data_IF_658085920838
#
_entry.id   IF_658085920838
#
_cell.length_a   1.000
_cell.length_b   1.000
_cell.length_c   1.000
_cell.angle_alpha   90.00
_cell.angle_beta   90.00
_cell.angle_gamma   90.00
#
_symmetry.space_group_name_H-M   'P 1'
#
loop_
_entity.id
_entity.type
_entity.pdbx_description
1 polymer ?
#
# COMPACT_ATOMS: atom_id res chain seq x y z
N UNK A 1 2.39 0.06 -24.01
CA UNK A 1 3.08 0.07 -22.16
C UNK A 1 1.29 0.26 -21.95
N UNK A 2 1.40 -0.46 -21.16
CA UNK A 2 -0.31 -0.48 -20.35
C UNK A 2 0.39 0.26 -18.89
N UNK A 3 -0.70 1.17 -18.18
CA UNK A 3 -0.71 1.86 -16.85
C UNK A 3 -0.54 1.34 -16.03
N UNK A 4 -0.25 0.09 -15.68
CA UNK A 4 -0.69 -0.48 -14.29
C UNK A 4 0.07 -1.54 -13.46
N UNK A 5 1.76 -1.67 -13.75
CA UNK A 5 2.46 -1.87 -13.63
C UNK A 5 2.82 -3.64 -14.07
N UNK A 6 3.63 -4.04 -13.18
CA UNK A 6 4.23 -5.60 -14.51
C UNK A 6 2.70 -6.57 -14.17
N UNK A 7 1.55 -6.58 -13.28
CA UNK A 7 0.92 -7.54 -12.79
C UNK A 7 -0.12 -7.10 -13.61
N UNK A 8 -0.20 -6.01 -14.55
CA UNK A 8 -1.82 -5.84 -15.13
C UNK A 8 -2.84 -6.72 -15.58
N UNK A 9 -1.98 -7.78 -16.32
CA UNK A 9 -2.72 -8.90 -17.07
C UNK A 9 -3.13 -9.69 -16.09
N UNK A 10 -2.64 -9.75 -14.70
CA UNK A 10 -3.24 -10.70 -13.34
C UNK A 10 -4.06 -10.20 -13.07
N UNK A 11 -4.88 -8.70 -12.80
CA UNK A 11 -5.81 -8.04 -12.22
C UNK A 11 -7.12 -7.63 -13.18
N UNK A 12 -6.40 -7.57 -14.25
CA UNK A 12 -7.44 -8.02 -15.34
C UNK A 12 -8.18 -9.15 -15.83
N UNK A 13 -7.29 -9.96 -15.77
CA UNK A 13 -7.97 -11.60 -15.78
C UNK A 13 -8.53 -12.01 -14.71
N UNK A 14 -8.43 -11.51 -13.32
CA UNK A 14 -8.80 -11.32 -12.12
C UNK A 14 -10.58 -10.84 -12.55
N UNK A 15 -10.37 -9.54 -12.76
CA UNK A 15 -11.22 -8.85 -13.12
C UNK A 15 -12.00 -8.98 -13.09
N UNK A 16 -12.20 -9.79 -15.03
CA UNK A 16 -13.20 -10.02 -15.69
C UNK A 16 -13.47 -11.96 -15.43
N UNK A 17 -13.23 -12.02 -14.74
CA UNK A 17 -13.69 -13.23 -14.18
C UNK A 17 -14.42 -13.47 -12.18
N UNK A 18 -14.28 -12.36 -11.92
CA UNK A 18 -14.66 -11.62 -10.83
C UNK A 18 -16.43 -12.50 -10.79
N UNK A 19 -16.80 -12.99 -9.60
CA UNK A 19 -18.07 -13.49 -9.51
C UNK A 19 -18.39 -13.01 -7.77
N UNK A 20 -19.50 -12.55 -7.34
CA UNK A 20 -19.69 -12.40 -5.97
C UNK A 20 -20.19 -13.95 -5.36
N UNK A 21 -20.66 -14.67 -6.18
CA UNK A 21 -20.63 -16.62 -6.10
C UNK A 21 -19.34 -17.07 -6.16
N UNK A 22 -17.97 -16.76 -6.40
CA UNK A 22 -16.51 -17.12 -6.58
C UNK A 22 -15.70 -16.55 -5.26
N UNK A 23 -15.81 -15.04 -4.80
CA UNK A 23 -15.01 -14.68 -4.37
C UNK A 23 -14.05 -14.87 -3.18
N UNK A 24 -14.81 -16.14 -2.98
CA UNK A 24 -13.95 -16.98 -1.42
C UNK A 24 -12.76 -18.10 -2.27
N UNK A 25 -12.81 -17.76 -3.62
CA UNK A 25 -11.47 -18.49 -4.26
C UNK A 25 -10.57 -18.14 -5.04
N UNK A 26 -10.35 -16.72 -4.75
CA UNK A 26 -10.17 -15.67 -5.74
C UNK A 26 -8.41 -15.50 -4.74
N UNK A 27 -7.44 -15.03 -5.86
CA UNK A 27 -5.91 -15.27 -5.42
C UNK A 27 -5.73 -14.11 -4.37
N UNK A 28 -6.76 -12.80 -3.92
CA UNK A 28 -6.47 -11.85 -3.95
C UNK A 28 -7.26 -11.68 -2.41
N UNK A 29 -7.15 -10.75 -1.67
CA UNK A 29 -7.42 -10.52 -0.43
C UNK A 29 -8.83 -10.30 -0.36
N UNK A 30 -10.01 -10.88 0.39
CA UNK A 30 -11.25 -10.77 0.13
C UNK A 30 -11.95 -9.47 -0.13
N UNK A 31 -11.35 -8.71 0.75
CA UNK A 31 -12.24 -7.09 0.45
C UNK A 31 -11.56 -6.56 -0.77
N UNK A 32 -10.35 -7.15 -1.39
CA UNK A 32 -10.65 -7.05 -2.85
C UNK A 32 -11.22 -7.65 -3.76
N UNK A 33 -11.13 -8.40 -3.58
CA UNK A 33 -11.83 -9.44 -4.60
C UNK A 33 -13.21 -9.07 -4.44
N UNK A 34 -14.02 -8.72 -3.71
CA UNK A 34 -15.56 -8.50 -3.32
C UNK A 34 -15.25 -6.93 -4.10
N UNK A 35 -14.51 -5.88 -3.83
CA UNK A 35 -14.70 -4.74 -4.62
C UNK A 35 -14.52 -4.69 -6.31
N UNK A 36 -13.64 -5.85 -6.56
CA UNK A 36 -13.84 -6.41 -8.20
C UNK A 36 -15.09 -6.80 -8.49
N UNK A 37 -15.68 -7.68 -7.98
CA UNK A 37 -17.13 -8.73 -8.06
C UNK A 37 -17.66 -7.78 -7.86
N UNK A 38 -18.22 -6.48 -6.91
CA UNK A 38 -18.89 -5.52 -6.96
C UNK A 38 -19.62 -4.87 -8.52
N UNK A 39 -17.98 -4.47 -8.55
CA UNK A 39 -17.48 -3.72 -9.75
C UNK A 39 -17.96 -4.48 -11.23
N UNK A 40 -17.48 -4.92 -11.34
CA UNK A 40 -17.62 -6.14 -12.61
C UNK A 40 -19.00 -5.97 -12.88
N UNK A 41 -19.94 -6.87 -11.72
CA UNK A 41 -21.30 -7.01 -11.84
C UNK A 41 -22.42 -5.93 -12.32
N UNK A 42 -21.84 -4.53 -11.61
CA UNK A 42 -22.77 -3.76 -11.68
C UNK A 42 -22.00 -2.85 -13.60
N UNK A 43 -21.25 -3.73 -14.21
CA UNK A 43 -20.85 -3.62 -15.72
C UNK A 43 -19.89 -2.47 -16.27
N UNK A 44 -19.20 -2.38 -14.87
CA UNK A 44 -17.77 -1.00 -15.20
C UNK A 44 -16.96 -1.95 -15.62
N UNK A 45 -16.29 -1.84 -17.17
CA UNK A 45 -15.19 -2.69 -17.10
C UNK A 45 -13.75 -2.59 -16.01
N UNK A 46 -13.00 -2.82 -16.59
CA UNK A 46 -11.33 -3.02 -15.86
C UNK A 46 -10.77 -1.42 -15.45
N UNK A 47 -10.61 -0.81 -16.73
CA UNK A 47 -10.25 0.21 -17.24
C UNK A 47 -10.65 1.31 -16.44
N UNK A 48 -11.82 1.59 -16.34
CA UNK A 48 -13.17 2.48 -15.83
C UNK A 48 -12.88 2.39 -14.41
N UNK A 49 -12.97 1.26 -13.85
CA UNK A 49 -12.65 0.57 -12.53
C UNK A 49 -11.12 1.79 -11.81
N UNK A 50 -10.17 1.48 -12.71
CA UNK A 50 -9.14 1.45 -12.81
C UNK A 50 -8.69 3.30 -12.28
N UNK A 51 -9.28 3.80 -13.05
CA UNK A 51 -9.23 5.16 -13.92
C UNK A 51 -9.98 5.65 -11.94
N UNK A 52 -10.96 5.21 -11.59
CA UNK A 52 -12.11 5.56 -10.46
C UNK A 52 -11.37 5.49 -9.17
N UNK A 53 -10.59 4.58 -8.96
CA UNK A 53 -9.53 4.30 -7.78
C UNK A 53 -8.57 5.12 -7.78
N UNK A 54 -7.90 5.46 -9.24
CA UNK A 54 -6.46 6.45 -9.17
C UNK A 54 -6.80 7.22 -8.74
N UNK A 55 -8.35 8.02 -9.47
CA UNK A 55 -8.77 9.25 -8.96
C UNK A 55 -9.02 9.54 -7.76
N UNK A 56 -9.79 8.52 -6.62
CA UNK A 56 -9.86 8.23 -4.96
C UNK A 56 -8.16 8.75 -4.77
N UNK A 57 -7.29 7.47 -4.99
CA UNK A 57 -5.97 8.10 -4.36
C UNK A 57 -5.65 9.18 -4.68
N UNK A 58 -5.64 9.91 -6.02
CA UNK A 58 -4.94 11.44 -6.00
C UNK A 58 -5.70 12.28 -5.23
N UNK A 59 -6.86 12.05 -5.10
CA UNK A 59 -7.61 13.04 -4.20
C UNK A 59 -7.22 12.63 -2.32
N UNK A 60 -6.75 11.54 -2.32
CA UNK A 60 -6.71 11.30 -0.50
C UNK A 60 -5.17 11.93 -0.36
N UNK A 61 -4.39 12.00 -1.73
CA UNK A 61 -3.16 12.56 -1.56
C UNK A 61 -3.05 14.38 -1.37
N UNK A 62 -3.79 14.90 -2.15
CA UNK A 62 -4.32 15.85 -2.31
C UNK A 62 -4.59 16.51 -0.54
N UNK A 63 -5.74 15.51 -0.49
CA UNK A 63 -6.30 15.98 1.41
C UNK A 63 -4.98 15.50 2.08
N UNK A 64 -3.94 14.64 2.37
CA UNK A 64 -2.91 14.63 2.78
C UNK A 64 -1.67 16.06 2.92
N UNK A 65 -1.57 16.40 1.53
CA UNK A 65 -0.63 17.57 1.42
C UNK A 65 -1.36 18.72 2.41
N UNK A 66 -2.89 18.74 1.93
CA UNK A 66 -3.40 19.96 2.66
C UNK A 66 -3.75 19.76 4.54
N UNK A 67 -3.78 18.15 4.83
CA UNK A 67 -3.82 17.83 6.26
C UNK A 67 -2.28 18.47 6.83
N UNK A 68 -1.23 18.66 6.57
CA UNK A 68 -0.06 19.23 6.33
C UNK A 68 -0.02 20.74 6.38
N UNK A 69 -0.67 21.58 5.77
CA UNK A 69 -0.27 22.69 5.50
C UNK A 69 0.17 23.27 4.10
N UNK A 70 0.54 22.31 3.16
CA UNK A 70 1.45 22.24 2.42
C UNK A 70 0.54 22.97 1.08
N UNK A 71 1.17 23.48 0.41
CA UNK A 71 1.38 23.74 -1.01
C UNK A 71 1.07 22.38 -2.11
N UNK A 72 -0.14 22.24 -2.24
CA UNK A 72 -0.77 21.35 -2.94
C UNK A 72 -0.32 21.42 -4.94
N UNK A 73 0.04 22.52 -5.10
CA UNK A 73 0.85 22.84 -6.86
C UNK A 73 2.18 22.74 -6.74
N UNK A 74 2.83 23.03 -5.72
CA UNK A 74 4.11 22.94 -5.52
C UNK A 74 4.37 21.65 -4.99
N UNK A 75 3.65 20.81 -3.95
CA UNK A 75 4.17 19.35 -4.06
C UNK A 75 4.06 18.71 -5.04
N UNK A 76 2.61 19.16 -6.07
CA UNK A 76 2.61 18.10 -7.28
C UNK A 76 3.83 18.05 -8.47
N UNK A 77 4.16 19.54 -8.64
CA UNK A 77 5.51 20.24 -9.25
C UNK A 77 6.77 19.43 -9.25
N UNK A 78 6.73 18.66 -7.63
CA UNK A 78 8.24 17.98 -7.03
C UNK A 78 7.83 16.44 -7.31
N UNK A 79 6.73 16.50 -6.91
CA UNK A 79 6.69 14.36 -6.17
C UNK A 79 5.83 14.19 -7.51
N UNK A 80 5.52 14.79 -8.86
CA UNK A 80 5.13 13.80 -9.95
C UNK A 80 6.14 13.16 -11.16
N UNK A 81 7.03 14.22 -10.54
CA UNK A 81 8.58 13.95 -11.97
C UNK A 81 9.37 12.42 -11.24
N UNK A 82 9.11 12.47 -10.19
CA UNK A 82 10.39 11.61 -8.88
C UNK A 82 9.60 10.06 -9.12
N UNK A 83 8.16 10.73 -7.86
CA UNK A 83 7.85 9.51 -7.26
C UNK A 83 5.85 9.43 -7.89
N UNK A 84 5.75 9.91 -8.66
CA UNK A 84 4.13 10.25 -8.86
C UNK A 84 4.03 9.28 -10.19
N UNK A 85 4.70 9.48 -10.98
CA UNK A 85 5.05 8.40 -12.18
C UNK A 85 4.63 6.98 -11.43
N UNK A 86 6.15 6.94 -11.04
CA UNK A 86 6.01 5.47 -10.29
C UNK A 86 4.71 5.11 -9.85
N UNK A 87 3.96 5.47 -8.91
CA UNK A 87 2.61 5.52 -8.08
C UNK A 87 1.69 5.14 -8.83
N UNK A 88 1.52 5.78 -9.81
CA UNK A 88 0.18 5.66 -10.48
C UNK A 88 0.60 5.27 -11.70
N UNK A 89 1.84 4.60 -12.35
CA UNK A 89 1.76 3.73 -13.88
C UNK A 89 2.27 2.48 -12.88
N UNK A 90 3.62 2.17 -12.17
CA UNK A 90 4.14 1.23 -12.45
C UNK A 90 3.36 0.39 -10.78
N UNK A 91 3.35 1.00 -9.95
CA UNK A 91 3.44 0.24 -8.23
C UNK A 91 1.73 -0.22 -8.19
N UNK A 92 2.03 -1.88 -7.57
CA UNK A 92 1.19 -2.58 -7.82
C UNK A 92 -0.27 -1.66 -7.06
N UNK A 93 -1.51 -2.38 -8.34
CA UNK A 93 -3.04 -1.64 -7.88
C UNK A 93 -3.12 -1.66 -6.14
N UNK A 94 -3.21 -3.37 -5.64
CA UNK A 94 -3.57 -2.62 -4.56
C UNK A 94 -2.94 -2.20 -3.20
N UNK A 95 -1.54 -2.19 -3.70
CA UNK A 95 -0.54 -1.12 -2.63
C UNK A 95 -1.23 -0.20 -2.92
N UNK A 96 -1.18 0.66 -4.44
CA UNK A 96 -1.82 2.03 -4.42
C UNK A 96 -3.30 2.63 -3.51
N UNK A 97 -3.91 1.70 -3.49
CA UNK A 97 -5.53 1.26 -2.91
C UNK A 97 -4.94 1.70 -1.52
N UNK A 98 -4.23 0.83 -0.77
CA UNK A 98 -3.90 0.72 0.74
C UNK A 98 -3.27 2.06 0.89
N UNK A 99 -2.27 2.41 0.46
CA UNK A 99 -1.53 3.93 0.62
C UNK A 99 -2.60 5.06 0.36
N UNK A 100 -3.34 5.25 -0.53
CA UNK A 100 -4.67 6.17 -0.39
C UNK A 100 -5.45 6.04 0.77
N UNK A 101 -5.82 4.62 1.14
CA UNK A 101 -6.59 5.08 2.44
C UNK A 101 -6.33 5.09 3.21
N UNK A 102 -4.61 4.73 3.64
CA UNK A 102 -3.47 5.27 4.54
C UNK A 102 -3.79 7.30 4.59
N UNK A 103 -3.28 7.69 3.84
CA UNK A 103 -3.82 9.40 3.26
C UNK A 103 -5.22 9.79 3.83
N UNK A 104 -5.89 8.87 3.83
CA UNK A 104 -7.35 9.53 4.28
C UNK A 104 -7.48 9.14 5.62
N UNK A 105 -6.33 8.02 6.31
CA UNK A 105 -6.57 7.83 7.94
C UNK A 105 -6.03 8.46 8.45
N UNK A 106 -5.02 9.69 8.10
CA UNK A 106 -3.57 10.27 8.72
C UNK A 106 -4.56 11.03 9.30
N UNK A 107 -5.22 11.67 9.35
CA UNK A 107 -6.23 12.81 10.23
C UNK A 107 -6.78 11.83 11.36
N UNK A 108 -6.91 10.79 11.27
CA UNK A 108 -7.01 10.06 13.04
C UNK A 108 -5.50 9.49 13.54
N UNK A 109 -4.92 9.61 12.84
CA UNK A 109 -3.66 9.15 13.40
C UNK A 109 -2.91 10.81 14.49
N UNK A 110 -3.33 11.35 13.54
CA UNK A 110 -2.98 13.07 14.23
C UNK A 110 -3.60 12.94 15.08
N UNK A 111 -5.26 13.03 15.42
CA UNK A 111 -5.95 13.05 16.41
C UNK A 111 -5.72 12.15 17.43
N UNK A 112 -4.78 11.24 17.14
CA UNK A 112 -4.82 10.06 18.63
C UNK A 112 -6.20 9.31 18.71
N UNK A 113 -7.03 9.39 17.23
CA UNK A 113 -8.57 8.45 17.28
C UNK A 113 -8.00 6.74 17.40
N UNK A 114 -7.77 5.91 17.87
CA UNK A 114 -7.09 4.94 17.68
C UNK A 114 -8.44 3.91 17.06
N UNK A 115 -9.39 4.33 17.28
CA UNK A 115 -10.63 3.11 17.10
C UNK A 115 -10.81 3.51 15.56
N UNK A 116 -10.85 4.78 15.12
CA UNK A 116 -11.51 4.73 13.85
C UNK A 116 -9.90 4.41 13.11
N UNK A 117 -8.72 4.66 13.58
CA UNK A 117 -7.74 4.47 12.67
C UNK A 117 -7.65 3.13 12.53
N UNK A 118 -7.64 2.41 13.50
CA UNK A 118 -7.32 0.94 13.41
C UNK A 118 -8.43 0.16 12.60
N UNK A 119 -10.08 0.72 12.91
CA UNK A 119 -10.85 0.37 12.13
C UNK A 119 -10.76 0.39 10.69
N UNK A 120 -10.05 1.45 9.98
CA UNK A 120 -10.11 1.87 8.58
C UNK A 120 -8.13 0.84 8.33
N UNK A 121 -8.06 0.84 9.54
CA UNK A 121 -6.58 -0.42 9.24
C UNK A 121 -7.01 -1.57 8.68
N UNK A 122 -7.99 -1.99 9.63
CA UNK A 122 -8.21 -3.68 9.29
C UNK A 122 -9.18 -3.71 7.64
N UNK A 123 -9.66 -2.26 7.67
CA UNK A 123 -10.47 -2.60 6.24
C UNK A 123 -9.26 -2.11 4.95
N UNK A 124 -8.26 -1.48 5.65
CA UNK A 124 -7.70 -1.11 4.12
C UNK A 124 -6.51 -2.81 4.18
N UNK A 125 -6.57 -3.87 5.18
CA UNK A 125 -5.91 -5.02 5.24
C UNK A 125 -6.82 -6.33 4.81
N UNK A 126 -8.00 -5.48 4.18
CA UNK A 126 -8.57 -6.46 3.57
C UNK A 126 -8.82 -5.92 1.77
N UNK A 127 -7.96 -5.24 1.72
CA UNK A 127 -7.60 -4.75 0.19
C UNK A 127 -6.12 -5.03 -0.21
N UNK A 128 -5.13 -5.06 1.03
CA UNK A 128 -4.01 -5.19 0.50
C UNK A 128 -3.62 -5.46 2.53
N UNK A 129 -3.31 -6.82 2.35
CA UNK A 129 -2.28 -7.28 3.65
C UNK A 129 -1.19 -6.54 4.32
N UNK A 130 -0.45 -5.80 3.55
CA UNK A 130 0.63 -5.01 3.94
C UNK A 130 0.19 -3.58 4.84
N UNK A 131 -1.03 -3.56 4.86
CA UNK A 131 -1.37 -2.63 5.51
C UNK A 131 -1.36 -2.40 7.23
N UNK A 132 -1.63 -4.36 7.06
CA UNK A 132 -1.25 -4.36 9.34
C UNK A 132 0.04 -3.95 9.36
N UNK A 133 0.98 -2.88 8.66
CA UNK A 133 2.13 -2.18 9.24
C UNK A 133 1.95 -0.99 9.58
N UNK A 134 0.53 -1.10 9.17
CA UNK A 134 0.10 0.55 9.79
C UNK A 134 -0.19 0.60 11.53
N UNK A 135 -0.50 -0.50 12.14
CA UNK A 135 -0.10 -0.58 13.46
C UNK A 135 0.88 -0.12 13.92
N UNK A 136 1.63 -0.67 13.15
CA UNK A 136 3.40 -0.44 13.62
C UNK A 136 3.21 1.67 13.69
N UNK A 137 2.91 1.83 12.58
CA UNK A 137 2.93 3.06 12.57
C UNK A 137 2.30 4.10 13.72
N UNK A 138 0.90 3.61 13.87
CA UNK A 138 0.21 3.84 15.17
C UNK A 138 0.93 4.18 15.80
N UNK A 139 1.40 2.80 16.59
CA UNK A 139 2.12 2.70 18.17
C UNK A 139 4.26 3.75 18.17
N UNK A 140 4.61 3.73 16.69
CA UNK A 140 5.61 4.71 17.09
C UNK A 140 5.24 5.66 16.62
N UNK A 141 4.17 6.77 16.02
CA UNK A 141 4.43 8.06 15.69
C UNK A 141 3.81 8.46 17.36
N UNK A 142 3.89 8.04 18.09
CA UNK A 142 4.18 9.01 19.55
C UNK A 142 5.38 8.90 19.83
N UNK A 143 6.81 8.29 19.40
CA UNK A 143 7.70 8.18 19.67
C UNK A 143 8.36 9.63 19.45
N UNK A 144 8.91 10.39 20.08
CA UNK A 144 9.63 11.65 19.84
C UNK A 144 11.23 11.18 19.07
N UNK A 145 11.57 11.01 18.33
CA UNK A 145 12.95 10.70 17.80
C UNK A 145 13.73 12.05 17.39
N UNK A 146 14.74 12.77 18.30
CA UNK A 146 15.49 13.31 18.09
C UNK A 146 15.86 13.22 16.04
N UNK A 147 16.31 14.33 15.66
CA UNK A 147 16.93 13.98 14.12
C UNK A 147 17.97 13.45 14.08
N UNK A 148 19.19 13.44 15.20
CA UNK A 148 20.22 12.79 14.87
C UNK A 148 19.94 11.35 15.18
N UNK A 149 18.98 10.73 15.84
CA UNK A 149 18.75 9.16 16.05
C UNK A 149 17.86 9.16 14.71
N UNK A 150 17.37 9.95 13.79
CA UNK A 150 16.61 9.38 12.81
C UNK A 150 17.80 9.48 11.66
N UNK A 151 18.84 9.71 11.56
CA UNK A 151 20.17 9.82 10.68
C UNK A 151 20.41 8.50 11.02
N UNK A 152 20.86 7.97 12.17
CA UNK A 152 21.63 6.92 12.69
C UNK A 152 20.71 5.41 12.07
N UNK A 153 19.31 6.02 12.34
CA UNK A 153 18.58 5.15 12.59
C UNK A 153 18.61 4.39 10.68
N UNK A 154 18.37 5.95 9.84
CA UNK A 154 18.74 5.35 8.41
C UNK A 154 19.79 4.66 8.04
N UNK A 155 20.78 5.04 8.55
CA UNK A 155 22.44 4.49 7.86
C UNK A 155 22.04 3.02 8.47
N UNK A 156 21.47 2.70 9.88
CA UNK A 156 21.71 1.24 10.54
C UNK A 156 20.47 0.14 9.35
N UNK A 157 19.28 0.83 9.21
CA UNK A 157 18.82 0.05 8.41
C UNK A 157 19.23 -0.13 6.78
N UNK A 158 19.87 0.58 6.10
CA UNK A 158 20.82 0.77 4.80
C UNK A 158 21.31 -0.57 4.86
N UNK A 159 22.39 -0.17 5.96
CA UNK A 159 23.81 -1.37 6.72
C UNK A 159 22.63 -2.97 6.19
N UNK A 160 21.37 -2.79 7.46
CA UNK A 160 20.94 -3.99 7.58
C UNK A 160 20.33 -4.59 6.36
N UNK A 161 20.05 -3.45 5.13
CA UNK A 161 19.52 -3.99 3.88
C UNK A 161 20.11 -4.44 2.99
N UNK A 162 21.22 -3.87 3.53
CA UNK A 162 22.69 -4.66 2.31
C UNK A 162 23.04 -6.19 3.03
N UNK A 163 22.79 -6.38 4.19
CA UNK A 163 23.43 -7.47 4.66
C UNK A 163 22.09 -8.89 5.43
N UNK A 164 20.88 -8.03 4.47
CA UNK A 164 19.63 -9.37 4.39
C UNK A 164 19.60 -10.05 4.19
N UNK A 165 20.28 -10.62 3.07
CA UNK A 165 20.32 -11.98 2.38
C UNK A 165 21.11 -12.46 3.67
N UNK A 166 22.11 -12.51 3.69
CA UNK A 166 22.70 -12.93 5.00
C UNK A 166 22.04 -13.58 6.15
N UNK A 167 21.52 -12.17 6.61
CA UNK A 167 20.39 -12.61 7.90
C UNK A 167 19.64 -13.59 7.23
N UNK A 168 18.92 -13.75 6.44
CA UNK A 168 18.04 -14.43 5.65
C UNK A 168 18.31 -16.17 5.64
N UNK A 169 19.54 -16.06 5.23
CA UNK A 169 20.35 -17.42 4.66
C UNK A 169 20.57 -17.81 5.90
N UNK A 170 21.26 -17.09 6.89
CA UNK A 170 22.13 -17.73 8.10
C UNK A 170 21.70 -17.82 9.26
N UNK A 171 20.00 -17.23 9.50
CA UNK A 171 19.56 -17.02 10.69
C UNK A 171 18.11 -17.40 10.66
N UNK A 172 17.29 -16.83 9.45
CA UNK A 172 16.20 -17.29 9.59
C UNK A 172 15.77 -18.65 8.94
N UNK A 173 16.53 -18.78 7.72
CA UNK A 173 16.11 -20.31 7.30
C UNK A 173 16.81 -21.67 8.27
N UNK A 174 17.71 -21.53 8.85
CA UNK A 174 17.80 -22.32 9.86
C UNK A 174 16.75 -21.95 11.11
N UNK A 175 16.54 -21.25 11.46
CA UNK A 175 15.32 -21.34 12.51
C UNK A 175 13.69 -21.93 12.13
N UNK A 176 13.73 -21.27 10.87
CA UNK A 176 11.87 -21.63 10.14
C UNK A 176 12.52 -23.94 9.65
N UNK A 177 13.44 -23.81 9.64
CA UNK A 177 13.44 -25.48 8.98
C UNK A 177 13.28 -25.98 7.21
N UNK A 178 13.88 -24.28 6.45
CA UNK A 178 14.19 -24.67 5.12
C UNK A 178 15.23 -24.69 4.72
N UNK A 179 15.73 -25.87 4.36
CA UNK A 179 16.35 -26.10 3.59
C UNK A 179 16.97 -25.20 2.89
N UNK A 180 17.82 -24.41 2.74
CA UNK A 180 18.15 -22.81 2.06
C UNK A 180 18.52 -23.50 0.42
N UNK A 181 17.67 -22.66 -0.48
CA UNK A 181 17.98 -22.73 -1.81
C UNK A 181 19.24 -22.07 -2.26
N UNK A 182 20.10 -23.10 -1.63
CA UNK A 182 21.86 -22.51 -2.06
C UNK A 182 21.85 -23.83 -3.62
N UNK A 183 21.30 -22.95 -4.79
CA UNK A 183 21.51 -23.82 -6.18
C UNK A 183 21.56 -23.30 -7.12
#
# INVERSE_FOLDING_TARGET
>A
GYMCGTDWRNYEYAYNHSSLATVDQELFELGYSYLQAIFHTIGIDFWLFHIVFKFLVFSSLCYFVRVFKQDVFLFWFLFLPDMGLYLFIDCPFRNLLAAGGFFWAIKFLLNRNAVFFFAITVLLAQIHSSAYFLVIVYLFSNIFVKSKYFIILFVLSNILAYRLDLIVDYILFPLIGVDGYLG
#
